data_IF_581124043459
#
_entry.id   IF_581124043459
#
_cell.length_a   1.000
_cell.length_b   1.000
_cell.length_c   1.000
_cell.angle_alpha   90.00
_cell.angle_beta   90.00
_cell.angle_gamma   90.00
#
_symmetry.space_group_name_H-M   'P 1'
#
loop_
_entity.id
_entity.type
_entity.pdbx_description
1 polymer ?
#
# COMPACT_ATOMS: atom_id res chain seq x y z
N UNK A 1 12.65 5.07 9.04
CA UNK A 1 12.37 4.00 8.03
C UNK A 1 10.86 4.79 7.18
N UNK A 2 10.01 3.68 6.74
CA UNK A 2 8.99 4.60 5.75
C UNK A 2 8.29 3.71 5.86
N UNK A 3 6.62 3.81 5.96
CA UNK A 3 5.85 2.78 5.86
C UNK A 3 5.38 3.11 4.66
N UNK A 4 4.48 2.19 3.96
CA UNK A 4 4.24 2.05 2.65
C UNK A 4 2.41 1.20 3.23
N UNK A 5 1.45 1.63 2.64
CA UNK A 5 -0.10 1.42 2.78
C UNK A 5 -0.65 1.15 1.38
N UNK A 6 -1.01 0.19 0.97
CA UNK A 6 -1.90 -0.21 -0.24
C UNK A 6 -3.36 -0.16 0.39
N UNK A 7 -4.39 0.68 0.39
CA UNK A 7 -5.57 0.75 0.84
C UNK A 7 -6.69 0.36 0.22
N UNK A 8 -7.77 -1.12 0.13
CA UNK A 8 -9.09 -1.82 -0.05
C UNK A 8 -9.55 -1.94 1.40
N UNK A 9 -11.08 -2.11 0.46
CA UNK A 9 -11.69 -2.60 1.06
C UNK A 9 -11.83 -4.25 1.56
N UNK A 10 -10.88 -4.94 1.12
CA UNK A 10 -10.64 -6.05 1.04
C UNK A 10 -9.73 -6.36 1.69
N UNK A 11 -8.63 -5.89 1.52
CA UNK A 11 -6.97 -6.52 2.11
C UNK A 11 -6.60 -4.75 2.00
N UNK A 12 -5.48 -4.72 3.17
CA UNK A 12 -4.81 -3.57 3.20
C UNK A 12 -3.49 -4.46 3.28
N UNK A 13 -2.28 -4.09 2.38
CA UNK A 13 -1.21 -3.87 2.24
C UNK A 13 -0.40 -3.20 3.10
N UNK A 14 0.94 -3.86 3.68
CA UNK A 14 1.72 -2.54 4.82
C UNK A 14 2.81 -3.11 4.97
N UNK A 15 3.51 -2.48 4.05
CA UNK A 15 5.24 -2.49 4.26
C UNK A 15 6.06 -1.38 4.76
N UNK A 16 7.32 -1.91 5.14
CA UNK A 16 8.26 -0.81 5.85
C UNK A 16 9.88 -1.06 5.08
N UNK A 17 10.29 0.03 4.72
CA UNK A 17 11.38 -0.20 4.07
C UNK A 17 12.37 0.68 5.09
N UNK A 18 13.72 0.50 4.76
CA UNK A 18 14.37 1.89 5.71
C UNK A 18 15.03 2.62 4.38
N UNK A 19 15.89 3.39 4.91
CA UNK A 19 16.48 4.74 4.02
C UNK A 19 17.19 4.14 2.82
N UNK A 20 17.89 2.92 2.92
CA UNK A 20 18.65 2.30 2.02
C UNK A 20 17.79 2.05 0.50
N UNK A 21 16.33 1.55 1.06
CA UNK A 21 15.41 0.67 0.71
C UNK A 21 15.38 -0.45 0.69
N UNK A 22 15.58 -1.15 1.86
CA UNK A 22 15.97 -2.85 2.39
C UNK A 22 14.43 -2.61 2.94
N UNK A 23 14.21 -3.73 2.45
CA UNK A 23 12.48 -4.37 3.06
C UNK A 23 12.60 -4.56 4.55
N UNK A 24 12.12 -4.00 5.35
CA UNK A 24 12.25 -4.29 7.09
C UNK A 24 11.20 -5.70 7.40
N UNK A 25 9.82 -5.33 6.44
CA UNK A 25 8.68 -6.35 7.08
C UNK A 25 7.76 -5.45 5.16
N UNK A 26 6.79 -6.52 5.40
CA UNK A 26 5.38 -6.74 4.66
C UNK A 26 4.61 -7.56 5.20
N UNK A 27 3.28 -7.32 5.58
CA UNK A 27 2.19 -7.67 6.00
C UNK A 27 0.32 -7.52 5.23
N UNK A 28 0.23 -7.97 5.45
CA UNK A 28 -1.47 -7.47 4.93
C UNK A 28 -2.41 -7.63 6.04
N UNK A 29 -3.47 -6.59 6.07
CA UNK A 29 -4.57 -6.99 6.61
C UNK A 29 -5.67 -7.72 6.06
N UNK A 30 -6.20 -8.86 6.00
CA UNK A 30 -7.46 -9.41 5.46
C UNK A 30 -8.95 -9.25 6.11
N UNK A 31 -9.50 -7.85 5.21
CA UNK A 31 -11.06 -7.35 5.98
C UNK A 31 -12.22 -8.14 4.93
N UNK A 32 -11.79 -9.56 4.11
CA UNK A 32 -13.06 -9.81 3.42
C UNK A 32 -13.99 -10.32 4.18
N UNK A 33 -14.00 -11.12 5.28
CA UNK A 33 -14.66 -11.44 6.10
C UNK A 33 -15.71 -10.27 6.58
N UNK A 34 -15.62 -8.71 7.02
CA UNK A 34 -16.53 -7.80 7.67
C UNK A 34 -17.37 -7.45 6.13
N UNK A 35 -18.38 -6.99 6.33
CA UNK A 35 -18.46 -6.24 5.16
C UNK A 35 -19.14 -4.73 5.62
N UNK A 36 -18.93 -4.99 7.27
CA UNK A 36 -18.91 -3.05 7.47
C UNK A 36 -17.63 -2.08 7.56
N UNK A 37 -17.89 -1.23 7.52
CA UNK A 37 -16.73 0.09 6.86
C UNK A 37 -16.15 0.18 8.42
N UNK A 38 -17.11 0.41 9.64
CA UNK A 38 -16.47 0.77 10.69
C UNK A 38 -15.92 -0.24 11.52
N UNK A 39 -16.41 -1.60 11.40
CA UNK A 39 -15.61 -2.49 11.66
C UNK A 39 -14.71 -2.98 11.28
N UNK A 40 -14.14 -3.01 10.08
CA UNK A 40 -13.09 -2.95 9.36
C UNK A 40 -12.18 -1.98 9.53
N UNK A 41 -12.27 -0.81 10.00
CA UNK A 41 -11.75 0.38 10.46
C UNK A 41 -11.09 -0.07 12.18
N UNK A 42 -12.26 -0.77 12.81
CA UNK A 42 -11.03 -1.05 14.05
C UNK A 42 -10.56 -2.41 13.75
N UNK A 43 -11.34 -3.48 13.09
CA UNK A 43 -10.10 -4.67 12.88
C UNK A 43 -8.32 -4.11 12.63
N UNK A 44 -9.06 -3.02 11.35
CA UNK A 44 -7.46 -2.39 11.01
C UNK A 44 -6.86 -1.70 12.41
N UNK A 45 -7.35 -1.21 13.02
CA UNK A 45 -6.70 0.22 14.48
C UNK A 45 -5.90 -1.39 15.01
N UNK A 46 -6.79 -2.56 15.50
CA UNK A 46 -5.84 -3.72 16.05
C UNK A 46 -4.68 -3.69 15.31
N UNK A 47 -5.29 -4.53 14.22
CA UNK A 47 -3.63 -4.35 13.52
C UNK A 47 -2.30 -3.62 13.12
N UNK A 48 -2.76 -2.61 13.56
CA UNK A 48 -2.00 -1.28 13.87
C UNK A 48 -1.73 -1.48 15.23
N UNK A 49 -2.45 -1.51 16.29
CA UNK A 49 -1.71 -1.52 17.48
C UNK A 49 -0.72 -2.36 18.01
N UNK A 50 -0.99 -4.03 17.28
CA UNK A 50 0.24 -4.97 17.75
C UNK A 50 1.33 -4.50 16.82
N UNK A 51 1.16 -3.57 15.72
CA UNK A 51 2.49 -3.14 15.21
C UNK A 51 2.84 -1.33 15.85
N UNK A 52 2.19 -1.17 16.95
CA UNK A 52 2.72 0.16 17.37
C UNK A 52 3.89 0.47 18.01
N UNK A 53 4.98 -0.59 18.08
CA UNK A 53 6.52 -0.59 17.99
C UNK A 53 6.97 0.11 17.01
N UNK A 54 6.30 0.37 15.40
CA UNK A 54 6.68 0.83 14.66
C UNK A 54 6.77 2.53 14.56
N UNK A 55 5.40 3.28 15.42
CA UNK A 55 6.15 4.50 15.83
C UNK A 55 7.18 5.22 16.55
N UNK A 56 7.81 4.44 17.03
CA UNK A 56 9.24 4.88 17.40
C UNK A 56 10.57 5.22 16.15
N UNK A 57 10.15 4.57 15.27
CA UNK A 57 11.22 4.51 14.47
C UNK A 57 10.69 4.71 12.78
N UNK A 58 9.56 4.65 12.59
CA UNK A 58 8.57 5.46 11.43
C UNK A 58 9.29 6.95 11.10
N UNK A 59 9.62 7.41 9.84
CA UNK A 59 9.68 8.77 9.97
C UNK A 59 8.69 9.15 9.01
N UNK A 60 8.14 8.86 7.64
CA UNK A 60 7.11 8.86 6.83
C UNK A 60 5.97 7.86 6.80
N UNK A 61 5.19 8.14 6.40
CA UNK A 61 3.54 7.31 6.23
C UNK A 61 3.48 7.63 4.83
N UNK A 62 3.27 6.73 3.72
CA UNK A 62 2.74 7.12 2.63
C UNK A 62 1.27 5.82 2.59
N UNK A 63 0.59 6.83 1.61
CA UNK A 63 -0.43 6.06 1.51
C UNK A 63 -0.92 6.03 -0.08
N UNK A 64 -1.41 5.26 -0.88
CA UNK A 64 -1.79 5.00 -2.22
C UNK A 64 -3.12 6.17 -2.08
N UNK A 65 -2.62 7.18 -3.52
CA UNK A 65 -4.15 7.70 -3.34
C UNK A 65 -5.48 7.19 -4.28
N UNK A 66 -6.30 7.29 -2.92
CA UNK A 66 -7.68 6.45 -3.92
C UNK A 66 -7.87 6.85 -5.55
N UNK A 67 -8.58 5.87 -6.08
CA UNK A 67 -8.95 6.64 -7.67
C UNK A 67 -9.95 7.05 -7.97
N UNK A 68 -9.93 8.40 -8.66
CA UNK A 68 -10.60 9.05 -8.74
C UNK A 68 -11.76 9.62 -9.88
N UNK A 69 -11.52 8.33 -10.83
CA UNK A 69 -12.34 8.72 -12.34
C UNK A 69 -13.83 8.29 -11.94
N UNK A 70 -14.65 9.12 -12.74
CA UNK A 70 -16.08 8.99 -12.81
C UNK A 70 -16.19 8.41 -14.33
N UNK A 71 -15.26 7.01 -14.95
CA UNK A 71 -15.98 7.34 -16.12
C UNK A 71 -17.10 5.95 -16.41
N UNK A 72 -17.79 6.57 -17.44
CA UNK A 72 -19.30 5.49 -18.23
C UNK A 72 -17.93 3.92 -18.49
N UNK A 73 -17.65 2.90 -17.71
CA UNK A 73 -17.19 2.09 -18.21
C UNK A 73 -16.47 1.04 -17.12
N UNK A 74 -16.05 2.01 -15.80
CA UNK A 74 -15.58 1.54 -14.60
C UNK A 74 -16.40 1.26 -13.46
N UNK A 75 -15.36 0.79 -12.02
CA UNK A 75 -16.11 0.71 -11.24
C UNK A 75 -17.88 1.75 -10.84
N UNK A 76 -18.68 1.10 -10.13
CA UNK A 76 -19.63 1.73 -9.95
C UNK A 76 -19.24 2.83 -9.11
N UNK A 77 -20.56 3.79 -9.23
CA UNK A 77 -19.51 5.32 -8.44
C UNK A 77 -20.47 4.76 -6.66
N UNK A 78 -21.07 3.64 -6.47
CA UNK A 78 -20.72 3.51 -4.93
C UNK A 78 -19.94 2.31 -4.89
N UNK A 79 -19.33 1.91 -5.67
CA UNK A 79 -18.01 1.02 -5.47
C UNK A 79 -16.77 1.81 -5.15
N UNK A 80 -16.78 3.11 -5.67
CA UNK A 80 -15.24 3.61 -5.56
C UNK A 80 -16.09 4.83 -4.33
N UNK A 81 -17.06 5.03 -3.97
CA UNK A 81 -17.51 6.02 -3.04
C UNK A 81 -17.30 5.35 -1.75
N UNK A 82 -17.44 3.94 -1.62
CA UNK A 82 -17.16 2.82 -0.49
C UNK A 82 -15.41 2.80 -0.51
N UNK A 83 -15.14 2.68 -1.50
CA UNK A 83 -13.68 2.63 -1.07
C UNK A 83 -12.87 4.06 -0.45
N UNK A 84 -13.23 5.47 -1.07
CA UNK A 84 -12.62 6.55 -0.85
C UNK A 84 -13.48 6.74 0.57
N UNK A 85 -14.68 6.70 1.06
CA UNK A 85 -14.65 6.78 2.60
C UNK A 85 -13.65 6.19 3.22
N UNK A 86 -13.31 4.38 3.06
CA UNK A 86 -13.00 3.71 3.80
C UNK A 86 -11.46 3.89 3.64
N UNK A 87 -11.06 4.66 3.01
CA UNK A 87 -9.44 5.47 2.67
C UNK A 87 -9.51 6.30 3.58
N UNK A 88 -10.26 7.30 3.37
CA UNK A 88 -10.19 8.03 4.51
C UNK A 88 -10.14 7.83 6.56
N UNK A 89 -11.21 6.82 6.61
CA UNK A 89 -11.53 6.08 7.59
C UNK A 89 -10.13 5.33 8.38
N UNK A 90 -9.12 4.63 7.34
CA UNK A 90 -7.81 4.07 7.28
C UNK A 90 -6.57 4.78 7.39
N UNK A 91 -6.58 5.99 6.92
CA UNK A 91 -5.88 7.47 7.27
C UNK A 91 -5.81 7.72 8.43
N UNK A 92 -7.13 8.62 9.26
CA UNK A 92 -7.32 8.91 10.30
C UNK A 92 -6.57 7.79 11.18
N UNK A 93 -6.86 6.09 11.09
CA UNK A 93 -6.72 5.36 12.04
C UNK A 93 -5.04 5.29 11.55
N UNK A 94 -4.43 5.32 10.49
CA UNK A 94 -2.79 5.64 10.90
C UNK A 94 -2.45 6.61 11.38
N UNK A 95 -2.88 7.31 11.47
CA UNK A 95 -2.35 8.93 11.92
C UNK A 95 -2.83 9.09 13.46
N UNK A 96 -3.89 7.63 14.18
CA UNK A 96 -4.03 7.86 15.48
C UNK A 96 -3.30 7.12 16.18
N UNK A 97 -2.83 6.07 15.55
CA UNK A 97 -2.21 5.01 16.02
C UNK A 97 -0.62 5.37 16.05
N UNK A 98 0.32 6.02 14.98
CA UNK A 98 1.33 6.20 15.07
C UNK A 98 1.60 7.40 14.98
N UNK A 99 1.07 8.74 15.48
CA UNK A 99 0.63 9.85 15.51
C UNK A 99 1.29 10.56 13.97
N UNK A 100 2.17 10.24 13.42
CA UNK A 100 2.36 10.90 12.13
C UNK A 100 1.29 11.32 11.21
N UNK A 101 1.23 12.50 10.20
CA UNK A 101 0.31 12.25 9.24
C UNK A 101 0.44 11.28 7.94
N UNK A 102 -0.46 10.61 7.46
CA UNK A 102 0.54 10.37 5.88
C UNK A 102 0.56 10.94 5.01
N UNK A 103 1.55 11.10 4.36
CA UNK A 103 1.57 11.99 2.59
C UNK A 103 0.84 10.42 1.62
N UNK A 104 0.13 11.38 0.49
CA UNK A 104 -0.13 10.32 0.03
C UNK A 104 0.54 10.42 -1.62
N UNK A 105 0.03 9.36 -2.55
CA UNK A 105 1.12 9.09 -3.89
C UNK A 105 0.33 8.71 -4.62
N UNK A 106 -0.01 9.25 -5.81
CA UNK A 106 -0.78 8.17 -6.70
C UNK A 106 0.16 7.37 -7.66
N UNK A 107 -0.96 6.27 -8.01
CA UNK A 107 0.16 4.57 -8.59
C UNK A 107 0.67 5.15 -9.85
N UNK A 108 0.69 5.95 -10.78
CA UNK A 108 1.10 6.14 -11.86
C UNK A 108 2.31 6.49 -11.09
N UNK A 109 2.58 8.08 -10.30
CA UNK A 109 3.65 8.91 -9.70
C UNK A 109 4.72 7.37 -9.21
N UNK A 110 4.25 7.02 -8.06
CA UNK A 110 4.84 6.18 -7.41
C UNK A 110 5.64 4.65 -8.27
N UNK A 111 5.18 4.39 -9.52
CA UNK A 111 5.46 3.67 -10.15
C UNK A 111 6.60 4.06 -11.07
N UNK A 112 6.11 5.64 -11.90
CA UNK A 112 7.78 6.41 -12.12
C UNK A 112 9.20 6.47 -11.47
N UNK A 113 8.49 6.95 -10.28
CA UNK A 113 9.67 7.51 -9.09
C UNK A 113 10.62 5.86 -9.24
N UNK A 114 9.72 4.94 -9.28
CA UNK A 114 10.47 3.54 -9.32
C UNK A 114 11.36 3.13 -10.27
N UNK A 115 10.90 3.57 -11.95
CA UNK A 115 11.19 3.60 -13.24
C UNK A 115 10.46 2.12 -13.42
N UNK A 116 9.59 2.04 -12.98
CA UNK A 116 8.29 0.55 -13.10
C UNK A 116 7.57 1.00 -14.67
N UNK A 117 8.06 -0.09 -15.68
CA UNK A 117 7.53 0.21 -17.09
C UNK A 117 6.33 -0.56 -16.95
N UNK A 118 5.13 -0.26 -17.68
CA UNK A 118 4.03 -1.42 -17.77
C UNK A 118 3.70 -1.20 -19.30
N UNK A 119 4.22 -2.69 -19.91
CA UNK A 119 3.77 -2.67 -21.32
C UNK A 119 2.04 -2.86 -21.39
N UNK A 120 1.81 -2.03 -22.32
CA UNK A 120 0.52 -2.14 -22.77
C UNK A 120 -0.06 -3.68 -23.38
N UNK A 121 -1.07 -3.92 -22.50
CA UNK A 121 -1.66 -5.08 -22.29
C UNK A 121 -1.37 -5.79 -21.43
N UNK A 122 -0.53 -6.06 -20.44
CA UNK A 122 -0.26 -6.70 -19.02
C UNK A 122 -0.88 -6.40 -17.89
N UNK A 123 -1.36 -7.10 -17.46
CA UNK A 123 -1.75 -6.73 -15.92
C UNK A 123 -0.81 -6.10 -15.06
N UNK A 124 -1.15 -5.43 -14.39
CA UNK A 124 -0.30 -3.82 -13.71
C UNK A 124 -0.19 -5.03 -12.49
N UNK A 125 -0.73 -5.65 -11.92
CA UNK A 125 -0.54 -6.67 -10.69
C UNK A 125 0.81 -7.54 -10.57
N UNK A 126 0.77 -8.07 -11.77
CA UNK A 126 1.44 -9.11 -12.22
C UNK A 126 2.85 -8.56 -12.50
N UNK A 127 3.07 -7.60 -13.50
CA UNK A 127 4.34 -6.17 -13.76
C UNK A 127 4.77 -6.05 -12.23
N UNK A 128 3.74 -5.28 -11.27
CA UNK A 128 4.46 -4.91 -10.16
C UNK A 128 4.70 -5.82 -8.84
N UNK A 129 4.54 -7.44 -8.87
CA UNK A 129 4.49 -8.08 -8.55
C UNK A 129 6.23 -8.82 -8.95
N UNK A 130 6.38 -8.80 -10.36
CA UNK A 130 7.55 -9.17 -11.33
C UNK A 130 8.73 -8.18 -10.62
N UNK A 131 8.40 -7.08 -10.78
CA UNK A 131 9.10 -5.94 -10.06
C UNK A 131 9.90 -6.50 -8.65
N UNK A 132 8.66 -6.41 -7.93
CA UNK A 132 9.12 -6.69 -6.49
C UNK A 132 10.13 -7.70 -6.09
N UNK A 133 9.86 -8.75 -6.97
CA UNK A 133 10.16 -10.04 -6.77
C UNK A 133 11.89 -10.02 -7.30
N UNK A 134 11.90 -9.43 -8.46
CA UNK A 134 13.20 -9.15 -9.01
C UNK A 134 14.16 -8.01 -8.33
N UNK A 135 13.62 -7.19 -7.07
CA UNK A 135 14.39 -6.09 -6.94
C UNK A 135 14.45 -5.63 -5.16
N UNK A 136 13.71 -6.51 -5.00
CA UNK A 136 12.96 -6.44 -3.18
C UNK A 136 13.45 -8.14 -2.67
N UNK A 137 14.08 -8.47 -2.49
CA UNK A 137 15.05 -9.81 -2.42
C UNK A 137 14.47 -10.29 -1.14
N UNK A 138 13.74 -9.93 0.05
CA UNK A 138 13.54 -10.34 0.95
C UNK A 138 11.91 -10.88 0.67
N UNK A 139 11.30 -10.23 -0.36
CA UNK A 139 10.02 -10.50 -0.82
C UNK A 139 9.63 -11.88 -1.04
N UNK A 140 9.28 -12.80 -0.71
CA UNK A 140 8.69 -14.10 -0.94
C UNK A 140 7.18 -13.84 -1.61
N UNK A 141 6.62 -15.13 -2.41
CA UNK A 141 5.86 -15.22 -2.64
C UNK A 141 5.18 -16.81 -2.85
N UNK A 142 4.06 -17.01 -2.27
CA UNK A 142 3.62 -18.33 -2.15
C UNK A 142 2.13 -18.41 -3.35
N UNK A 143 2.43 -19.32 -4.30
CA UNK A 143 1.36 -19.63 -5.18
C UNK A 143 0.75 -20.91 -4.88
N UNK A 144 -0.47 -20.38 -5.63
CA UNK A 144 -2.13 -21.36 -5.30
C UNK A 144 -1.52 -22.39 -6.41
N UNK A 145 -2.53 -23.82 -6.50
CA UNK A 145 -1.95 -24.84 -7.34
C UNK A 145 -2.25 -24.33 -8.86
N UNK A 146 -2.97 -23.45 -9.34
CA UNK A 146 -2.86 -22.31 -10.50
C UNK A 146 -2.01 -21.54 -11.23
N UNK A 147 -1.20 -21.17 -10.28
CA UNK A 147 -0.13 -20.25 -10.33
C UNK A 147 -0.23 -19.16 -10.25
N UNK A 148 -1.66 -18.57 -9.32
CA UNK A 148 -2.02 -17.50 -8.90
C UNK A 148 -0.95 -17.36 -8.06
N UNK A 149 -0.67 -16.21 -7.16
CA UNK A 149 0.04 -15.81 -6.12
C UNK A 149 -1.34 -15.69 -5.05
N UNK A 150 -1.00 -16.47 -4.02
CA UNK A 150 -2.31 -16.57 -2.99
C UNK A 150 -2.73 -14.88 -2.31
N UNK A 151 -4.03 -14.84 -1.73
CA UNK A 151 -4.34 -13.77 -1.29
C UNK A 151 -3.44 -12.90 -0.40
N UNK A 152 -3.38 -11.64 -0.76
CA UNK A 152 -2.24 -10.61 -0.12
C UNK A 152 -1.29 -10.43 -0.80
N UNK A 153 -0.89 -11.04 -1.50
CA UNK A 153 0.78 -10.83 -2.03
C UNK A 153 0.95 -9.42 -3.05
N UNK A 154 -0.39 -9.70 -4.09
CA UNK A 154 -0.59 -8.56 -4.98
C UNK A 154 -0.63 -6.83 -3.97
N UNK A 155 -1.23 -7.09 -2.82
CA UNK A 155 -1.56 -5.91 -2.07
C UNK A 155 -0.35 -5.59 -1.26
N UNK A 156 0.34 -6.35 -0.77
CA UNK A 156 1.91 -6.28 -0.23
C UNK A 156 2.65 -5.72 -1.31
N UNK A 157 2.98 -5.90 -2.48
CA UNK A 157 3.24 -5.65 -3.32
C UNK A 157 3.56 -4.22 -3.92
N UNK A 158 2.18 -3.90 -4.31
CA UNK A 158 1.14 -2.83 -4.35
C UNK A 158 2.01 -1.73 -2.99
N UNK A 159 2.09 -2.40 -1.70
CA UNK A 159 2.54 -1.57 -0.47
C UNK A 159 4.11 -1.60 -0.43
N UNK A 160 4.87 -2.29 -0.95
CA UNK A 160 6.23 -2.31 -1.18
C UNK A 160 7.08 -0.96 -2.01
N UNK A 161 5.66 -0.69 -3.10
CA UNK A 161 5.95 -0.03 -3.89
C UNK A 161 5.91 1.29 -3.44
N UNK A 162 4.68 1.81 -3.01
CA UNK A 162 4.39 2.76 -1.96
C UNK A 162 5.51 3.45 -1.17
N UNK A 163 5.80 2.12 -0.34
CA UNK A 163 7.30 2.40 0.59
C UNK A 163 8.30 3.13 0.13
N UNK A 164 8.62 2.56 -1.20
CA UNK A 164 9.86 2.72 -2.18
C UNK A 164 9.50 4.53 -2.79
N UNK A 165 8.63 4.19 -2.97
CA UNK A 165 8.31 5.59 -3.94
C UNK A 165 8.51 6.58 -2.59
N UNK A 166 7.71 6.47 -1.82
CA UNK A 166 7.62 7.48 -0.75
C UNK A 166 9.00 7.90 -0.25
N UNK A 167 9.85 6.74 0.06
CA UNK A 167 11.48 6.92 0.47
C UNK A 167 12.16 8.52 -1.05
N UNK A 168 11.48 7.77 -2.14
CA UNK A 168 12.60 8.49 -3.15
C UNK A 168 11.98 10.07 -2.85
N UNK A 169 11.01 10.04 -3.08
CA UNK A 169 9.81 11.62 -2.87
C UNK A 169 11.00 12.28 -1.69
N UNK A 170 10.54 11.56 -0.34
CA UNK A 170 11.01 12.27 0.57
C UNK A 170 12.52 12.49 0.54
N UNK A 171 13.65 11.99 -0.37
CA UNK A 171 14.78 12.18 -0.85
C UNK A 171 15.30 13.27 -1.46
N UNK A 172 14.15 13.28 -2.30
CA UNK A 172 14.02 14.67 -3.25
C UNK A 172 13.64 15.72 -2.72
N UNK A 173 12.83 15.76 -1.47
CA UNK A 173 12.41 17.19 -1.30
C UNK A 173 13.38 17.89 -0.23
N UNK A 174 14.18 16.88 0.48
CA UNK A 174 15.00 17.09 1.58
C UNK A 174 17.02 16.62 1.01
N UNK A 175 17.08 16.64 -0.35
CA UNK A 175 18.31 17.14 -0.62
C UNK A 175 18.39 18.26 -1.57
N UNK A 176 16.87 18.96 -2.03
CA UNK A 176 17.09 20.33 -2.73
C UNK A 176 16.94 21.08 -1.37
N UNK A 177 16.81 21.12 -0.32
CA UNK A 177 17.02 22.24 1.01
C UNK A 177 18.30 22.56 1.31
#
# INVERSE_FOLDING_TARGET
MFLGFDISTSIIGVSCVDKEGDLLLSHHCDLRKEKDLFEKAEIFRGFLEERRYLQAIVREIWIEEPFMFFSSGGSSAKTMAKLQRFNGMASLVIKEVFGTQPEYVGANEARRTLGIKIPRGTKVKEEILKFVLDKVPPFDVEYTKHGNPRPGYNDRADSVVIALAGRNLWKQKNLES
#
